data_IF_849920083820
#
_entry.id   IF_849920083820
#
_cell.length_a   1.000
_cell.length_b   1.000
_cell.length_c   1.000
_cell.angle_alpha   90.00
_cell.angle_beta   90.00
_cell.angle_gamma   90.00
#
_symmetry.space_group_name_H-M   'P 1'
#
loop_
_entity.id
_entity.type
_entity.pdbx_description
1 polymer ?
#
# COMPACT_ATOMS: atom_id res chain seq x y z
N UNK A 1 28.16 -7.85 35.59
CA UNK A 1 28.80 -7.77 34.06
C UNK A 1 28.86 -9.19 33.61
N UNK A 2 28.35 -10.25 34.46
CA UNK A 2 28.32 -11.95 33.76
C UNK A 2 26.93 -11.98 33.42
N UNK A 3 26.02 -11.56 33.87
CA UNK A 3 24.96 -11.64 33.63
C UNK A 3 24.26 -11.78 31.77
N UNK A 4 24.80 -10.51 31.56
CA UNK A 4 24.77 -10.66 29.78
C UNK A 4 25.12 -11.41 28.59
N UNK A 5 26.21 -11.97 29.44
CA UNK A 5 27.18 -13.04 28.37
C UNK A 5 26.25 -14.70 28.29
N UNK A 6 25.62 -14.59 29.47
CA UNK A 6 24.79 -16.18 28.95
C UNK A 6 23.49 -15.88 28.10
N UNK A 7 23.17 -14.87 28.22
CA UNK A 7 22.03 -14.76 27.57
C UNK A 7 22.12 -14.39 25.93
N UNK A 8 23.56 -14.35 25.65
CA UNK A 8 24.08 -14.10 24.10
C UNK A 8 23.76 -15.56 23.98
N UNK A 9 24.65 -16.83 24.37
CA UNK A 9 24.97 -17.99 24.44
C UNK A 9 23.78 -18.45 23.76
N UNK A 10 22.36 -18.34 24.52
CA UNK A 10 20.99 -18.64 24.32
C UNK A 10 20.65 -18.78 22.99
N UNK A 11 20.71 -17.15 22.61
CA UNK A 11 20.28 -16.96 20.92
C UNK A 11 20.69 -17.33 20.10
N UNK A 12 22.07 -18.10 19.71
CA UNK A 12 22.78 -18.43 18.92
C UNK A 12 22.05 -20.07 18.76
N UNK A 13 21.26 -20.79 19.37
CA UNK A 13 21.15 -22.24 19.07
C UNK A 13 19.49 -22.18 18.45
N UNK A 14 19.28 -21.38 17.77
CA UNK A 14 17.80 -20.85 17.67
C UNK A 14 17.43 -21.13 15.47
N UNK A 15 18.97 -20.88 15.07
CA UNK A 15 19.23 -20.71 13.93
C UNK A 15 19.70 -21.80 12.85
N UNK A 16 19.63 -23.21 13.90
CA UNK A 16 19.93 -24.07 13.02
C UNK A 16 18.44 -25.94 13.31
N UNK A 17 17.16 -25.17 12.63
CA UNK A 17 16.19 -25.88 12.06
C UNK A 17 16.10 -25.87 10.91
N UNK A 18 16.15 -26.36 9.66
CA UNK A 18 15.35 -27.02 8.78
C UNK A 18 15.82 -26.30 7.18
N UNK A 19 16.85 -26.79 6.64
CA UNK A 19 16.47 -26.85 5.25
C UNK A 19 16.35 -28.47 4.69
N UNK A 20 15.46 -28.66 4.59
CA UNK A 20 15.21 -30.33 3.63
C UNK A 20 14.17 -29.97 2.41
N UNK A 21 15.08 -30.12 1.84
CA UNK A 21 14.58 -29.91 0.25
C UNK A 21 14.15 -31.60 -0.18
N UNK A 22 12.25 -31.69 -0.20
CA UNK A 22 11.95 -32.26 -1.15
C UNK A 22 11.84 -32.03 -2.10
N UNK A 23 12.65 -32.66 -3.40
CA UNK A 23 12.72 -32.65 -4.84
C UNK A 23 11.31 -33.17 -5.18
N UNK A 24 10.32 -33.01 -5.19
CA UNK A 24 9.24 -33.12 -5.83
C UNK A 24 9.35 -33.27 -7.92
N UNK A 25 9.26 -34.56 -8.34
CA UNK A 25 9.52 -34.19 -9.73
C UNK A 25 8.36 -34.54 -10.49
N UNK A 26 7.48 -34.02 -11.37
CA UNK A 26 6.02 -33.97 -11.36
C UNK A 26 6.37 -33.46 -12.63
N UNK A 27 6.40 -33.93 -14.04
CA UNK A 27 6.44 -33.84 -15.65
C UNK A 27 5.26 -33.40 -15.57
N UNK A 28 4.48 -31.91 -16.29
CA UNK A 28 3.51 -31.67 -17.03
C UNK A 28 3.29 -30.65 -17.43
N UNK A 29 4.27 -30.68 -19.16
CA UNK A 29 4.22 -30.15 -19.95
C UNK A 29 2.95 -29.05 -20.03
N UNK A 30 2.33 -28.30 -19.76
CA UNK A 30 1.38 -27.45 -20.34
C UNK A 30 2.05 -26.08 -20.57
N UNK A 31 2.15 -25.64 -21.91
CA UNK A 31 2.67 -24.53 -22.30
C UNK A 31 1.27 -23.90 -22.96
N UNK A 32 1.12 -22.45 -22.34
CA UNK A 32 0.37 -21.09 -23.26
C UNK A 32 -0.65 -21.66 -23.68
N UNK A 33 -1.80 -21.78 -22.27
CA UNK A 33 -2.96 -20.79 -22.37
C UNK A 33 -3.79 -19.95 -21.29
N UNK A 34 -2.75 -20.52 -20.24
CA UNK A 34 -3.18 -19.43 -18.59
C UNK A 34 -2.63 -17.72 -19.00
N UNK A 35 -1.55 -17.46 -19.73
CA UNK A 35 -0.84 -16.56 -19.23
C UNK A 35 -1.43 -15.40 -19.53
N UNK A 36 -2.22 -15.42 -20.40
CA UNK A 36 -3.34 -14.10 -21.03
C UNK A 36 -4.47 -13.99 -20.09
N UNK A 37 -4.94 -15.21 -19.52
CA UNK A 37 -5.92 -14.72 -19.07
C UNK A 37 -5.96 -14.43 -17.32
N UNK A 38 -4.56 -14.61 -16.83
CA UNK A 38 -4.21 -14.12 -15.97
C UNK A 38 -3.46 -12.87 -15.75
N UNK A 39 -2.67 -11.85 -16.86
CA UNK A 39 -2.93 -10.47 -17.46
C UNK A 39 -3.67 -9.89 -17.50
N UNK A 40 -5.16 -10.39 -18.09
CA UNK A 40 -6.14 -9.43 -18.70
C UNK A 40 -7.09 -9.32 -16.76
N UNK A 41 -7.07 -10.41 -16.15
CA UNK A 41 -7.58 -10.06 -14.96
C UNK A 41 -6.80 -9.22 -13.97
N UNK A 42 -5.56 -9.34 -14.12
CA UNK A 42 -4.45 -8.35 -13.22
C UNK A 42 -4.60 -7.12 -14.01
N UNK A 43 -4.83 -6.82 -14.99
CA UNK A 43 -5.29 -5.47 -15.68
C UNK A 43 -6.88 -4.66 -15.17
N UNK A 44 -7.65 -6.11 -14.76
CA UNK A 44 -8.93 -5.66 -14.43
C UNK A 44 -8.90 -5.05 -13.10
N UNK A 45 -8.18 -6.05 -12.31
CA UNK A 45 -8.23 -5.63 -10.86
C UNK A 45 -7.47 -4.31 -10.65
N UNK A 46 -6.41 -3.91 -11.31
CA UNK A 46 -5.96 -2.59 -11.31
C UNK A 46 -6.48 -1.78 -10.97
N UNK A 47 -7.48 -2.00 -12.61
CA UNK A 47 -8.08 -0.63 -13.48
C UNK A 47 -9.69 -0.19 -12.25
N UNK A 48 -10.04 -1.11 -11.35
CA UNK A 48 -10.96 -1.29 -10.41
C UNK A 48 -10.40 -0.52 -9.31
N UNK A 49 -9.22 -0.94 -8.51
CA UNK A 49 -8.50 -0.16 -7.48
C UNK A 49 -8.50 1.25 -7.92
N UNK A 50 -8.09 1.54 -9.05
CA UNK A 50 -7.48 2.88 -9.09
C UNK A 50 -9.01 3.86 -9.74
N UNK A 51 -10.06 2.92 -9.77
CA UNK A 51 -11.41 3.63 -10.11
C UNK A 51 -12.07 3.43 -8.39
N UNK A 52 -12.16 3.08 -7.79
CA UNK A 52 -12.21 3.44 -6.38
C UNK A 52 -11.53 4.40 -5.46
N UNK A 53 -9.97 3.85 -5.91
CA UNK A 53 -9.12 5.45 -4.92
C UNK A 53 -9.67 6.74 -5.29
N UNK A 54 -10.02 6.90 -6.50
CA UNK A 54 -10.03 8.26 -7.20
C UNK A 54 -11.66 8.39 -7.18
N UNK A 55 -13.00 7.75 -6.57
CA UNK A 55 -14.01 7.67 -6.38
C UNK A 55 -14.10 8.28 -4.54
N UNK A 56 -13.40 7.49 -4.07
CA UNK A 56 -13.03 7.94 -2.23
C UNK A 56 -12.03 9.39 -2.37
N UNK A 57 -11.48 9.66 -2.88
CA UNK A 57 -10.69 11.09 -3.13
C UNK A 57 -11.68 12.23 -3.98
N UNK A 58 -12.40 11.86 -4.47
CA UNK A 58 -13.68 12.71 -5.27
C UNK A 58 -13.97 13.64 -3.91
N UNK A 59 -14.42 13.05 -3.31
CA UNK A 59 -14.61 14.25 -1.92
C UNK A 59 -13.84 14.86 -1.48
N UNK A 60 -12.62 14.79 -1.25
CA UNK A 60 -11.38 15.43 -0.98
C UNK A 60 -11.42 16.13 -1.87
N UNK A 61 -11.40 16.26 -3.67
CA UNK A 61 -11.01 17.37 -4.52
C UNK A 61 -12.03 18.31 -4.46
N UNK A 62 -13.17 18.63 -4.32
CA UNK A 62 -14.11 18.66 -4.00
C UNK A 62 -14.48 19.57 -2.85
N UNK A 63 -14.49 19.12 -2.18
CA UNK A 63 -14.38 19.74 -0.89
C UNK A 63 -13.66 19.67 0.39
N UNK A 64 -12.61 19.59 0.18
CA UNK A 64 -11.21 19.25 1.30
C UNK A 64 -11.96 19.05 2.22
N UNK A 65 -12.61 17.99 2.47
CA UNK A 65 -13.52 16.78 3.27
C UNK A 65 -12.10 15.65 3.51
N UNK A 66 -12.02 15.51 4.86
CA UNK A 66 -10.86 14.55 4.75
C UNK A 66 -11.49 13.31 6.12
N UNK A 67 -12.69 13.37 6.57
CA UNK A 67 -13.59 12.74 7.27
C UNK A 67 -13.79 11.33 6.35
N UNK A 68 -13.26 10.69 7.65
CA UNK A 68 -13.55 9.37 6.70
C UNK A 68 -12.74 8.54 5.63
N UNK A 69 -12.17 8.96 4.81
CA UNK A 69 -11.42 8.65 3.68
C UNK A 69 -10.04 7.96 4.30
N UNK A 70 -9.35 8.03 4.84
CA UNK A 70 -8.51 6.84 5.63
C UNK A 70 -9.15 5.93 5.68
N UNK A 71 -9.76 5.20 6.52
CA UNK A 71 -10.95 4.51 6.28
C UNK A 71 -11.22 3.76 5.28
N UNK A 72 -11.83 4.53 4.20
CA UNK A 72 -12.77 3.90 3.50
C UNK A 72 -11.23 3.54 2.16
N UNK A 73 -9.47 4.32 2.19
CA UNK A 73 -9.02 4.14 1.60
C UNK A 73 -8.37 2.85 2.22
N UNK A 74 -8.19 2.22 3.48
CA UNK A 74 -7.85 1.30 3.84
C UNK A 74 -8.73 -0.15 3.81
N UNK A 75 -9.94 0.00 3.70
CA UNK A 75 -10.62 -0.99 2.98
C UNK A 75 -10.62 -1.34 1.88
N UNK A 76 -9.81 -0.49 1.15
CA UNK A 76 -9.23 -1.48 -0.06
C UNK A 76 -8.44 -2.47 -0.22
N UNK A 77 -8.56 -3.10 -0.80
CA UNK A 77 -7.22 -4.38 -1.18
C UNK A 77 -6.56 -3.83 -2.19
N UNK A 78 -5.30 -3.35 -2.51
CA UNK A 78 -4.41 -2.71 -3.05
C UNK A 78 -3.52 -3.97 -3.66
N UNK A 79 -3.53 -3.89 -5.01
CA UNK A 79 -2.61 -4.77 -5.57
C UNK A 79 -1.34 -4.52 -5.61
N UNK A 80 -0.32 -5.39 -5.33
CA UNK A 80 0.89 -5.36 -5.56
C UNK A 80 1.76 -4.17 -5.56
N UNK A 81 1.79 -3.93 -6.89
CA UNK A 81 2.02 -2.86 -8.06
C UNK A 81 1.61 -1.15 -7.08
N UNK A 82 0.54 -1.25 -6.32
CA UNK A 82 0.23 0.02 -5.74
C UNK A 82 0.10 -0.10 -4.18
N UNK A 83 1.57 -0.97 -3.70
CA UNK A 83 1.31 -1.23 -1.90
C UNK A 83 2.01 0.44 -1.48
N UNK A 84 2.47 0.64 -2.43
CA UNK A 84 3.71 1.72 -1.51
C UNK A 84 2.72 3.12 -1.72
N UNK A 85 2.08 3.41 -3.06
CA UNK A 85 1.13 4.35 -3.17
C UNK A 85 0.07 4.04 -1.91
N UNK A 86 -0.67 3.36 -1.86
CA UNK A 86 -1.60 3.30 -0.79
C UNK A 86 -1.23 2.82 0.32
N UNK A 87 -0.29 2.86 0.86
CA UNK A 87 0.84 3.41 2.40
C UNK A 87 0.52 4.76 2.39
N UNK A 88 1.61 5.15 0.98
CA UNK A 88 1.91 6.65 1.63
C UNK A 88 0.84 7.35 1.58
N UNK A 89 -0.80 6.97 0.42
CA UNK A 89 -1.67 7.71 0.61
C UNK A 89 -2.26 7.71 2.19
N UNK A 90 -2.34 6.94 2.51
CA UNK A 90 -2.92 6.71 4.26
C UNK A 90 -1.99 7.30 5.28
N UNK A 91 -0.91 7.57 4.58
CA UNK A 91 -0.13 8.19 5.95
C UNK A 91 -0.38 9.67 5.52
N UNK A 92 -0.46 10.23 4.20
CA UNK A 92 -0.30 11.66 4.06
C UNK A 92 -2.43 11.74 4.64
N UNK A 93 -2.87 11.01 4.64
CA UNK A 93 -4.53 11.29 4.91
C UNK A 93 -4.44 11.31 6.74
N UNK A 94 -3.80 10.44 7.34
CA UNK A 94 -3.48 10.53 8.37
C UNK A 94 -3.15 11.84 9.00
N UNK A 95 -1.93 12.09 8.43
CA UNK A 95 -1.17 13.72 8.84
C UNK A 95 -2.12 14.74 8.35
N UNK A 96 -3.11 14.63 7.29
CA UNK A 96 -4.12 15.77 7.10
C UNK A 96 -5.14 15.51 8.40
N UNK A 97 -5.67 14.47 8.75
CA UNK A 97 -6.54 14.33 10.04
C UNK A 97 -6.05 14.64 11.05
N UNK A 98 -4.54 14.39 11.29
CA UNK A 98 -4.28 15.01 12.30
C UNK A 98 -4.24 16.38 12.69
N UNK A 99 -3.63 16.70 11.68
CA UNK A 99 -3.75 17.88 11.60
C UNK A 99 -4.84 19.19 11.97
N UNK A 100 -6.13 18.82 11.39
CA UNK A 100 -7.35 18.97 11.46
C UNK A 100 -7.73 18.84 12.76
N UNK A 101 -7.21 17.51 13.35
CA UNK A 101 -8.27 17.66 15.06
C UNK A 101 -7.23 18.52 16.07
N UNK A 102 -5.86 18.26 15.62
CA UNK A 102 -5.02 18.96 16.90
C UNK A 102 -4.75 20.65 16.88
N UNK A 103 -5.26 20.99 15.24
CA UNK A 103 -5.21 22.47 14.61
C UNK A 103 -3.79 22.75 14.48
N UNK A 104 -2.83 21.62 14.05
CA UNK A 104 -1.78 21.40 13.71
C UNK A 104 -1.36 22.02 12.80
N UNK A 105 -0.93 23.08 12.16
CA UNK A 105 -0.90 23.47 10.47
C UNK A 105 0.81 22.65 9.58
N UNK A 106 1.56 22.33 10.65
CA UNK A 106 2.98 21.68 10.77
C UNK A 106 2.90 20.42 9.84
N UNK A 107 1.29 19.36 10.36
CA UNK A 107 1.11 17.82 10.27
C UNK A 107 0.01 18.33 8.72
N UNK A 108 -0.45 19.38 8.45
CA UNK A 108 -1.52 19.86 7.84
C UNK A 108 -0.35 20.04 6.36
N UNK A 109 0.25 21.07 6.33
CA UNK A 109 1.51 20.54 5.47
C UNK A 109 2.24 19.56 4.82
N UNK A 110 2.67 18.85 5.74
CA UNK A 110 3.11 17.32 5.81
C UNK A 110 2.36 16.51 4.98
N UNK A 111 1.06 16.58 4.97
CA UNK A 111 -0.12 16.04 4.41
C UNK A 111 -0.13 16.25 3.50
N UNK A 112 -0.30 17.71 3.01
CA UNK A 112 -0.72 18.18 1.85
C UNK A 112 0.35 17.82 1.06
N UNK A 113 2.02 18.13 1.44
CA UNK A 113 2.82 17.74 0.25
C UNK A 113 3.11 16.60 -0.53
N UNK A 114 2.75 15.39 0.81
CA UNK A 114 2.63 13.90 0.40
C UNK A 114 1.68 13.70 -0.54
N UNK A 115 0.57 14.13 -0.22
CA UNK A 115 -0.79 14.47 -1.33
C UNK A 115 -0.04 14.89 -3.17
N UNK A 116 0.29 15.80 -2.91
CA UNK A 116 1.24 16.71 -4.37
C UNK A 116 2.36 16.10 -5.06
N UNK A 117 3.22 15.08 -3.86
CA UNK A 117 4.01 14.05 -4.53
C UNK A 117 3.04 12.70 -4.96
N UNK A 118 2.49 12.46 -4.82
CA UNK A 118 1.43 11.41 -5.09
C UNK A 118 0.98 11.59 -6.26
N UNK A 119 0.09 13.07 -6.13
CA UNK A 119 -0.82 13.29 -7.71
C UNK A 119 0.70 13.63 -8.60
N UNK A 120 2.15 13.45 -8.63
CA UNK A 120 3.03 13.75 -9.74
C UNK A 120 3.13 12.17 -9.99
N UNK A 121 3.99 11.41 -8.94
CA UNK A 121 3.74 9.78 -9.03
C UNK A 121 3.08 8.92 -9.88
N UNK A 122 1.57 9.18 -9.34
CA UNK A 122 0.28 8.89 -9.69
C UNK A 122 -0.83 9.58 -10.30
N UNK A 123 -0.89 10.57 -11.92
CA UNK A 123 -1.66 11.07 -12.33
C UNK A 123 -3.06 10.70 -12.35
N UNK A 124 -2.98 9.59 -12.18
CA UNK A 124 -4.40 9.05 -12.08
C UNK A 124 -5.50 9.24 -10.83
N UNK A 125 -4.43 9.85 -10.28
CA UNK A 125 -5.35 10.10 -8.81
C UNK A 125 -6.46 11.20 -8.89
N UNK A 126 -6.38 11.62 -10.42
CA UNK A 126 -7.51 12.89 -10.49
C UNK A 126 -8.33 12.42 -10.94
N UNK A 127 -9.60 12.93 -10.92
CA UNK A 127 -10.82 12.75 -11.58
C UNK A 127 -10.68 14.09 -13.09
N UNK A 128 -10.50 13.16 -14.26
CA UNK A 128 -10.59 13.82 -15.54
C UNK A 128 -10.55 15.17 -15.75
N UNK A 129 -11.50 15.52 -14.79
CA UNK A 129 -12.15 17.35 -14.88
C UNK A 129 -11.57 18.23 -13.85
N UNK A 130 -10.33 18.29 -13.47
CA UNK A 130 -9.64 19.28 -12.94
C UNK A 130 -8.21 19.37 -13.49
N UNK A 131 -7.89 20.78 -13.79
CA UNK A 131 -6.56 21.18 -14.33
C UNK A 131 -5.39 20.78 -13.83
#
# INVERSE_FOLDING_TARGET
MLIKKVFFILLTLFFLSGCLATRNNNNNSLVNQNQSINVANQEEIESQYQAKVREVLNTYWLNGEISSLKGKILDLRAPAKYLDFHFNLVVALEFLEQGKTQADNQKIKQGEEKINRLKNDYPWIYGPNQP
#
